data_IF_045756898825
#
_entry.id   IF_045756898825
#
_cell.length_a   1.000
_cell.length_b   1.000
_cell.length_c   1.000
_cell.angle_alpha   90.00
_cell.angle_beta   90.00
_cell.angle_gamma   90.00
#
_symmetry.space_group_name_H-M   'P 1'
#
loop_
_entity.id
_entity.type
_entity.pdbx_description
1 polymer ?
#
# COMPACT_ATOMS: atom_id res chain seq x y z
N UNK A 1 -4.35 -31.56 -47.29
CA UNK A 1 -5.51 -31.23 -47.95
C UNK A 1 -6.96 -31.30 -47.24
N UNK A 2 -7.26 -29.89 -46.36
CA UNK A 2 -8.53 -29.94 -45.37
C UNK A 2 -9.33 -28.68 -46.63
N UNK A 3 -10.54 -29.27 -46.65
CA UNK A 3 -11.61 -28.40 -47.33
C UNK A 3 -11.77 -27.42 -46.75
N UNK A 4 -11.60 -26.11 -48.24
CA UNK A 4 -12.45 -24.78 -47.48
C UNK A 4 -14.18 -24.57 -47.83
N UNK A 5 -14.83 -24.28 -47.07
CA UNK A 5 -16.05 -23.85 -47.89
C UNK A 5 -16.37 -22.80 -48.29
N UNK A 6 -16.41 -22.58 -49.69
CA UNK A 6 -17.11 -21.29 -50.26
C UNK A 6 -18.38 -20.83 -49.80
N UNK A 7 -18.96 -19.45 -49.11
CA UNK A 7 -20.24 -19.59 -49.73
C UNK A 7 -20.41 -18.25 -50.38
N UNK A 8 -21.12 -18.76 -51.36
CA UNK A 8 -21.48 -18.17 -52.54
C UNK A 8 -22.61 -16.62 -51.90
N UNK A 9 -22.13 -15.50 -52.77
CA UNK A 9 -22.90 -14.38 -51.73
C UNK A 9 -23.74 -13.81 -52.88
N UNK A 10 -24.64 -14.96 -53.69
CA UNK A 10 -25.68 -14.66 -54.30
C UNK A 10 -27.32 -15.10 -54.08
N UNK A 11 -27.62 -15.39 -52.78
CA UNK A 11 -28.81 -15.54 -52.13
C UNK A 11 -29.86 -14.56 -51.21
N UNK A 12 -30.16 -13.79 -51.85
CA UNK A 12 -31.35 -13.28 -50.81
C UNK A 12 -32.66 -13.90 -51.14
N UNK A 13 -32.70 -14.62 -49.89
CA UNK A 13 -34.00 -14.17 -49.10
C UNK A 13 -34.04 -14.75 -47.74
N UNK A 14 -34.82 -13.82 -47.44
CA UNK A 14 -35.60 -13.85 -45.61
C UNK A 14 -36.65 -14.66 -46.11
N UNK A 15 -36.92 -16.13 -45.33
CA UNK A 15 -37.58 -16.56 -44.75
C UNK A 15 -37.44 -17.34 -43.77
N UNK A 16 -37.79 -16.99 -42.32
CA UNK A 16 -38.20 -18.27 -41.07
C UNK A 16 -38.52 -19.61 -41.60
N UNK A 17 -38.47 -20.08 -42.39
CA UNK A 17 -39.42 -21.46 -42.33
C UNK A 17 -38.48 -22.69 -41.91
N UNK A 18 -38.73 -23.03 -41.03
CA UNK A 18 -37.83 -24.24 -39.80
C UNK A 18 -39.16 -25.26 -40.50
N UNK A 19 -38.65 -25.90 -41.54
CA UNK A 19 -39.19 -27.26 -41.89
C UNK A 19 -37.61 -28.17 -42.09
N UNK A 20 -37.14 -28.85 -41.28
CA UNK A 20 -35.42 -29.50 -41.29
C UNK A 20 -34.93 -28.59 -41.28
N UNK A 21 -34.11 -28.83 -40.38
CA UNK A 21 -32.52 -28.34 -40.19
C UNK A 21 -32.03 -29.10 -39.20
N UNK A 22 -30.92 -29.84 -39.28
CA UNK A 22 -30.36 -30.59 -38.17
C UNK A 22 -29.98 -29.60 -37.32
N UNK A 23 -30.52 -29.44 -36.18
CA UNK A 23 -30.03 -28.55 -34.63
C UNK A 23 -28.24 -28.86 -34.30
N UNK A 24 -28.14 -29.81 -34.73
CA UNK A 24 -26.55 -30.38 -34.28
C UNK A 24 -25.51 -29.50 -34.61
N UNK A 25 -25.41 -27.98 -35.22
CA UNK A 25 -24.74 -27.21 -35.11
C UNK A 25 -24.50 -26.58 -34.11
N UNK A 26 -23.50 -27.03 -33.22
CA UNK A 26 -22.96 -26.63 -31.85
C UNK A 26 -21.86 -26.27 -32.66
N UNK A 27 -21.33 -24.38 -32.32
CA UNK A 27 -20.76 -24.04 -32.93
C UNK A 27 -19.70 -24.17 -31.88
N UNK A 28 -18.39 -25.03 -32.27
CA UNK A 28 -17.26 -25.41 -31.65
C UNK A 28 -16.82 -24.18 -31.56
N UNK A 29 -16.59 -24.15 -30.07
CA UNK A 29 -15.92 -22.99 -29.38
C UNK A 29 -14.58 -23.83 -29.31
N UNK A 30 -13.83 -23.28 -30.45
CA UNK A 30 -12.27 -23.92 -30.43
C UNK A 30 -11.56 -23.37 -29.44
N UNK A 31 -11.23 -24.79 -28.75
CA UNK A 31 -10.56 -24.39 -27.16
C UNK A 31 -9.15 -23.86 -27.97
N UNK A 32 -8.71 -22.98 -27.87
CA UNK A 32 -7.57 -22.87 -27.91
C UNK A 32 -6.75 -23.60 -26.97
N UNK A 33 -5.75 -24.21 -27.58
CA UNK A 33 -4.57 -24.98 -26.87
C UNK A 33 -3.45 -24.65 -26.93
N UNK A 34 -2.09 -24.67 -26.40
CA UNK A 34 -1.05 -24.13 -26.03
C UNK A 34 -0.54 -25.13 -27.35
N UNK A 35 -0.66 -26.20 -28.03
CA UNK A 35 -0.19 -26.36 -29.23
C UNK A 35 -0.65 -25.31 -30.63
N UNK A 36 -1.59 -24.85 -30.48
CA UNK A 36 -2.37 -23.88 -31.34
C UNK A 36 -1.42 -22.75 -31.90
N UNK A 37 -0.39 -22.18 -30.29
CA UNK A 37 0.76 -21.18 -30.21
C UNK A 37 1.83 -21.73 -30.56
N UNK A 38 2.55 -20.52 -30.86
CA UNK A 38 3.95 -20.69 -30.86
C UNK A 38 4.53 -19.16 -29.95
N UNK A 39 5.24 -19.10 -28.98
CA UNK A 39 5.88 -18.28 -28.25
C UNK A 39 6.28 -17.24 -29.16
N UNK A 40 6.90 -16.18 -29.34
CA UNK A 40 7.50 -15.28 -29.95
C UNK A 40 8.58 -15.19 -29.25
N UNK A 41 9.08 -14.86 -27.72
CA UNK A 41 10.23 -15.02 -27.07
C UNK A 41 10.10 -16.50 -26.46
N UNK A 42 11.21 -17.34 -25.90
CA UNK A 42 11.31 -18.68 -25.51
C UNK A 42 11.92 -18.79 -24.09
N UNK A 43 12.38 -17.38 -23.93
CA UNK A 43 13.32 -17.76 -22.78
C UNK A 43 12.23 -17.44 -21.19
N UNK A 44 12.89 -18.13 -19.96
CA UNK A 44 11.48 -18.02 -19.26
C UNK A 44 11.70 -16.64 -18.34
N UNK A 45 12.92 -15.71 -18.80
CA UNK A 45 13.41 -14.26 -18.02
C UNK A 45 13.19 -13.89 -19.10
N UNK A 46 11.93 -12.38 -18.68
CA UNK A 46 11.95 -11.49 -19.63
C UNK A 46 11.48 -10.30 -19.52
N UNK A 47 11.76 -9.43 -18.41
CA UNK A 47 11.65 -8.30 -17.61
C UNK A 47 12.14 -7.47 -16.58
N UNK A 48 12.78 -6.07 -16.97
CA UNK A 48 12.98 -5.16 -16.26
C UNK A 48 11.36 -5.13 -15.82
N UNK A 49 11.42 -5.28 -14.24
CA UNK A 49 10.58 -4.65 -13.86
C UNK A 49 10.43 -4.09 -12.49
N UNK A 50 9.76 -2.33 -12.42
CA UNK A 50 9.83 -1.76 -11.33
C UNK A 50 8.31 -1.78 -10.60
N UNK A 51 8.65 -1.66 -9.20
CA UNK A 51 6.98 -1.63 -8.49
C UNK A 51 7.41 -0.65 -7.37
N UNK A 52 6.21 0.55 -7.54
CA UNK A 52 6.93 1.46 -6.74
C UNK A 52 4.73 1.89 -6.46
N UNK A 53 4.65 1.82 -4.60
CA UNK A 53 3.11 2.71 -4.28
C UNK A 53 2.86 4.06 -4.91
N UNK A 54 2.30 3.92 -4.98
CA UNK A 54 1.67 5.25 -5.68
C UNK A 54 0.57 5.82 -4.83
N UNK A 55 -0.06 5.13 -3.69
CA UNK A 55 -1.39 5.23 -2.82
C UNK A 55 -1.00 4.43 -1.47
N UNK A 56 -0.93 4.48 -0.14
CA UNK A 56 -1.19 3.29 0.99
C UNK A 56 -2.17 4.17 1.74
N UNK A 57 -2.73 3.06 2.39
CA UNK A 57 -4.25 3.28 3.40
C UNK A 57 -3.94 2.95 4.33
N UNK A 58 -4.69 3.28 5.31
CA UNK A 58 -4.44 2.61 6.91
C UNK A 58 -6.14 2.34 7.25
N UNK A 59 -6.16 1.26 8.09
CA UNK A 59 -7.96 0.86 8.40
C UNK A 59 -7.70 0.89 9.85
N UNK A 60 -6.80 1.03 10.32
CA UNK A 60 -6.34 1.34 11.99
C UNK A 60 -6.07 2.61 12.68
N UNK A 61 -6.84 2.94 13.64
CA UNK A 61 -6.25 4.23 14.20
C UNK A 61 -4.99 3.84 15.14
N UNK A 62 -3.87 4.84 15.32
CA UNK A 62 -2.67 4.08 16.09
C UNK A 62 -1.65 4.59 17.25
N UNK A 63 -2.70 4.28 18.48
CA UNK A 63 -1.89 4.64 19.60
C UNK A 63 -2.26 3.21 20.56
N UNK A 64 -1.08 2.53 20.90
CA UNK A 64 -0.63 1.16 21.72
C UNK A 64 -1.19 2.07 23.35
N UNK A 65 -2.01 1.33 24.05
CA UNK A 65 -1.92 1.67 25.50
C UNK A 65 -0.92 1.12 26.36
N UNK A 66 0.26 1.21 26.76
CA UNK A 66 0.63 0.25 27.95
C UNK A 66 0.89 1.21 28.92
N UNK A 67 -0.59 1.71 29.56
CA UNK A 67 -0.76 2.18 30.67
C UNK A 67 -0.16 1.32 32.12
N UNK A 68 0.12 0.05 31.76
CA UNK A 68 0.68 -1.14 32.57
C UNK A 68 2.10 -0.90 32.76
N UNK A 69 2.87 -0.49 32.14
CA UNK A 69 3.99 -0.39 32.49
C UNK A 69 4.68 1.19 32.84
N UNK A 70 3.50 2.08 32.56
CA UNK A 70 3.49 4.00 32.94
C UNK A 70 2.78 4.13 33.38
N UNK A 71 2.72 3.50 34.92
CA UNK A 71 1.31 4.22 35.79
C UNK A 71 0.98 5.36 35.60
N UNK A 72 1.99 6.26 36.42
CA UNK A 72 2.31 7.56 35.57
C UNK A 72 1.20 8.26 34.40
N UNK A 73 1.70 7.96 33.39
CA UNK A 73 0.93 8.25 32.09
C UNK A 73 -0.80 7.93 32.17
N UNK A 74 -1.07 7.10 33.02
CA UNK A 74 -2.34 6.36 33.67
C UNK A 74 -3.51 7.74 34.12
N UNK A 75 -2.11 8.07 35.53
CA UNK A 75 -2.92 9.28 36.02
C UNK A 75 -3.22 10.41 34.93
N UNK A 76 -1.76 10.36 34.29
CA UNK A 76 -2.28 12.05 33.62
C UNK A 76 -3.49 11.48 32.58
N UNK A 77 -3.74 10.71 32.33
CA UNK A 77 -4.79 10.43 31.55
C UNK A 77 -6.24 10.00 31.97
N UNK A 78 -6.29 9.82 33.18
CA UNK A 78 -7.62 9.83 33.89
C UNK A 78 -7.97 10.89 34.77
N UNK A 79 -6.69 11.23 35.06
CA UNK A 79 -7.45 12.64 35.95
C UNK A 79 -7.70 14.16 34.64
N UNK A 80 -7.66 13.79 33.99
CA UNK A 80 -7.59 14.92 32.28
C UNK A 80 -6.72 15.61 32.46
N UNK A 81 -5.40 15.56 32.73
CA UNK A 81 -3.89 16.02 32.59
C UNK A 81 -3.37 16.13 31.82
N UNK A 82 -3.56 15.41 31.08
CA UNK A 82 -3.38 14.67 29.55
C UNK A 82 -4.07 14.05 28.95
N UNK A 83 -4.62 15.15 27.28
CA UNK A 83 -5.54 14.32 26.67
C UNK A 83 -4.91 14.12 25.04
N UNK A 84 -5.01 12.92 24.60
CA UNK A 84 -4.48 12.34 23.41
C UNK A 84 -5.22 12.14 22.06
N UNK A 85 -5.10 12.50 21.20
CA UNK A 85 -6.21 12.48 19.98
C UNK A 85 -5.55 12.00 19.11
N UNK A 86 -5.69 10.39 18.47
CA UNK A 86 -5.16 10.50 16.61
C UNK A 86 -5.72 11.38 15.81
N UNK A 87 -5.07 11.47 15.05
CA UNK A 87 -5.79 12.65 14.19
C UNK A 87 -5.60 11.31 12.69
N UNK A 88 -4.70 10.89 11.91
CA UNK A 88 -4.45 10.10 10.91
C UNK A 88 -2.79 9.96 10.94
N UNK A 89 -2.97 8.58 10.09
CA UNK A 89 -1.76 8.10 9.31
C UNK A 89 -1.58 8.59 7.82
N UNK A 90 -0.45 8.96 7.12
CA UNK A 90 -0.94 9.53 5.73
C UNK A 90 0.26 9.09 5.04
N UNK A 91 0.42 8.52 4.01
CA UNK A 91 1.58 8.45 2.78
C UNK A 91 2.03 9.53 1.97
N UNK A 92 3.60 9.32 2.64
CA UNK A 92 3.77 10.85 1.80
C UNK A 92 4.75 10.31 0.41
N UNK A 93 5.03 9.47 0.63
CA UNK A 93 6.04 9.01 -0.75
C UNK A 93 6.63 7.41 -0.62
N UNK A 94 7.54 7.23 -1.61
CA UNK A 94 8.29 6.09 -1.92
C UNK A 94 9.66 6.40 -1.91
N UNK A 95 10.27 6.16 -0.98
CA UNK A 95 11.53 6.34 -1.30
C UNK A 95 12.72 5.45 -1.45
N UNK A 96 11.87 4.28 -1.88
CA UNK A 96 12.94 3.06 -2.04
C UNK A 96 11.83 1.94 -2.70
N UNK A 97 12.66 1.82 -4.31
CA UNK A 97 11.55 1.03 -5.49
C UNK A 97 12.52 -0.47 -5.04
N UNK A 98 10.78 -1.35 -5.60
CA UNK A 98 11.38 -3.14 -5.99
C UNK A 98 11.82 -3.17 -7.27
N UNK A 99 13.15 -3.29 -7.64
CA UNK A 99 13.22 -3.55 -8.34
C UNK A 99 13.92 -5.34 -8.85
N UNK A 100 13.24 -5.78 -10.22
CA UNK A 100 14.05 -7.11 -10.36
C UNK A 100 14.33 -7.18 -11.93
N UNK A 101 15.25 -7.90 -12.31
CA UNK A 101 15.64 -7.70 -13.75
C UNK A 101 16.70 -9.05 -14.03
N UNK A 102 15.92 -9.44 -14.37
CA UNK A 102 16.08 -11.07 -15.01
C UNK A 102 16.84 -11.27 -15.95
N UNK A 103 16.91 -10.24 -17.07
CA UNK A 103 18.05 -9.89 -18.13
C UNK A 103 19.61 -9.88 -17.90
N UNK A 104 19.78 -9.34 -16.45
CA UNK A 104 20.89 -8.25 -16.22
C UNK A 104 21.55 -9.12 -14.86
N UNK A 105 22.30 -10.14 -14.18
CA UNK A 105 22.46 -10.78 -12.97
C UNK A 105 23.59 -9.66 -12.09
N UNK A 106 23.66 -8.35 -13.05
CA UNK A 106 24.61 -7.71 -12.25
C UNK A 106 24.04 -6.19 -11.71
N UNK A 107 22.74 -6.38 -12.36
CA UNK A 107 22.01 -5.60 -11.65
C UNK A 107 21.41 -5.75 -9.68
N UNK A 108 21.69 -5.03 -8.87
CA UNK A 108 20.76 -4.89 -8.06
C UNK A 108 19.41 -5.12 -7.52
N UNK A 109 18.87 -6.76 -7.68
CA UNK A 109 17.51 -7.16 -7.57
C UNK A 109 17.06 -6.36 -5.81
N UNK A 110 16.01 -5.72 -5.47
CA UNK A 110 15.58 -5.93 -4.28
C UNK A 110 13.78 -6.08 -3.94
N UNK A 111 13.12 -6.86 -3.61
CA UNK A 111 11.85 -6.98 -3.12
C UNK A 111 11.40 -5.99 -2.04
N UNK A 112 12.40 -5.19 -1.96
CA UNK A 112 11.97 -4.23 -0.69
C UNK A 112 11.49 -3.04 -1.52
N UNK A 113 9.94 -2.53 -0.93
CA UNK A 113 9.63 -0.92 -1.28
C UNK A 113 9.49 -0.64 0.24
N UNK A 114 10.37 0.35 0.14
CA UNK A 114 10.66 1.53 1.30
C UNK A 114 9.28 2.92 1.19
N UNK A 115 8.74 2.80 2.23
CA UNK A 115 7.98 4.76 1.98
C UNK A 115 8.01 5.49 3.34
N UNK A 116 7.48 6.87 2.98
CA UNK A 116 7.57 7.26 3.97
C UNK A 116 5.92 7.85 4.40
N UNK A 117 5.64 7.68 5.46
CA UNK A 117 4.33 7.90 6.49
C UNK A 117 4.76 8.93 7.20
N UNK A 118 3.56 9.92 7.49
CA UNK A 118 3.15 10.26 8.68
C UNK A 118 1.90 9.99 9.23
N UNK A 119 2.23 9.79 10.74
CA UNK A 119 1.42 9.49 11.67
C UNK A 119 1.59 10.61 12.49
N UNK A 120 0.27 11.12 12.83
CA UNK A 120 -0.44 12.62 13.59
C UNK A 120 -1.17 12.47 14.67
N UNK A 121 -0.59 13.27 15.79
CA UNK A 121 -1.44 13.56 16.98
C UNK A 121 -1.74 14.29 17.58
N UNK A 122 -2.88 14.85 18.04
CA UNK A 122 -3.05 16.00 18.68
C UNK A 122 -3.12 16.10 20.34
N UNK A 123 -2.24 16.98 20.97
CA UNK A 123 -2.14 16.72 22.36
C UNK A 123 -2.71 17.84 23.09
N UNK A 124 -3.16 17.74 24.40
CA UNK A 124 -4.02 18.73 25.04
C UNK A 124 -3.08 18.56 26.80
N UNK A 125 -2.20 19.21 27.33
CA UNK A 125 -2.17 18.93 28.45
C UNK A 125 -2.64 20.30 29.88
N UNK A 126 -3.08 20.01 30.82
CA UNK A 126 -2.97 20.87 31.77
C UNK A 126 -2.50 20.33 32.99
N UNK A 127 -1.14 21.09 33.39
CA UNK A 127 0.01 20.50 34.33
C UNK A 127 -0.49 20.96 35.82
N UNK A 128 -1.53 22.28 36.04
CA UNK A 128 -2.33 22.59 36.77
C UNK A 128 -3.38 21.34 37.79
N UNK A 129 -3.68 20.24 37.43
CA UNK A 129 -3.90 19.08 37.05
C UNK A 129 -3.11 18.39 38.56
N UNK A 130 -3.60 18.24 39.78
CA UNK A 130 -2.66 17.43 40.62
C UNK A 130 -2.28 16.28 40.46
N UNK A 131 -0.66 15.84 40.72
CA UNK A 131 -0.22 14.87 40.30
C UNK A 131 0.09 14.63 38.80
N UNK A 132 0.18 15.92 37.24
CA UNK A 132 0.81 15.63 36.73
C UNK A 132 2.18 15.37 36.65
N UNK A 133 2.25 14.50 35.67
CA UNK A 133 4.23 14.28 35.33
C UNK A 133 4.62 14.93 34.08
N UNK A 134 3.64 15.22 33.29
CA UNK A 134 4.20 16.38 32.15
C UNK A 134 5.14 15.68 31.48
N UNK A 135 4.87 14.27 31.28
CA UNK A 135 5.51 13.57 30.11
C UNK A 135 4.52 13.00 28.86
N UNK A 136 4.87 12.88 27.98
CA UNK A 136 3.76 12.23 26.54
C UNK A 136 4.95 10.69 26.62
N UNK A 137 4.01 9.94 26.73
CA UNK A 137 4.76 8.57 26.45
C UNK A 137 3.73 7.72 25.40
N UNK A 138 4.28 7.75 24.03
CA UNK A 138 3.48 7.49 22.76
C UNK A 138 4.44 6.42 21.97
N UNK A 139 3.60 4.91 21.39
CA UNK A 139 3.98 4.11 20.56
C UNK A 139 3.12 4.25 19.24
N UNK A 140 3.26 4.48 17.90
CA UNK A 140 2.50 3.70 17.29
C UNK A 140 1.97 2.59 17.07
N UNK A 141 1.06 2.45 16.56
CA UNK A 141 0.67 0.72 16.42
C UNK A 141 1.67 -0.12 15.07
N UNK A 142 1.99 0.85 14.12
CA UNK A 142 2.95 0.16 12.85
C UNK A 142 3.78 -0.38 12.64
N UNK A 143 3.93 -1.41 12.78
CA UNK A 143 5.50 -2.21 13.31
C UNK A 143 5.69 -2.85 11.70
N UNK A 144 6.72 -3.12 11.19
CA UNK A 144 8.05 -2.79 12.27
C UNK A 144 8.63 -1.13 10.88
N UNK A 145 9.16 -0.32 11.85
CA UNK A 145 9.14 0.68 11.55
C UNK A 145 10.13 1.54 11.49
N UNK A 146 10.65 2.87 11.07
CA UNK A 146 12.28 3.49 11.14
C UNK A 146 12.04 4.90 11.86
N UNK A 147 11.75 5.54 12.49
CA UNK A 147 10.98 6.70 12.95
C UNK A 147 12.81 7.71 12.68
N UNK A 148 12.05 8.77 11.19
CA UNK A 148 12.98 9.68 10.83
C UNK A 148 12.76 10.73 11.45
N UNK A 149 12.00 11.49 11.45
CA UNK A 149 11.20 13.08 11.67
C UNK A 149 10.17 13.01 13.40
N UNK A 150 10.22 13.54 13.77
CA UNK A 150 9.30 14.15 14.90
C UNK A 150 9.41 15.72 14.56
N UNK A 151 8.14 16.19 14.30
CA UNK A 151 7.58 17.49 14.35
C UNK A 151 6.46 17.93 15.52
N UNK A 152 6.69 19.12 15.76
CA UNK A 152 6.02 19.85 16.89
C UNK A 152 4.72 20.85 16.13
N UNK A 153 3.99 21.03 16.48
CA UNK A 153 3.20 22.23 16.19
C UNK A 153 2.70 22.95 16.89
N UNK A 154 2.68 23.71 17.78
CA UNK A 154 2.36 24.73 18.29
C UNK A 154 0.86 25.53 18.16
N UNK A 155 -0.39 25.11 18.79
CA UNK A 155 -2.03 25.74 18.51
C UNK A 155 -1.56 27.06 18.18
N UNK A 156 -0.88 27.52 18.94
CA UNK A 156 -0.96 29.16 18.69
C UNK A 156 0.14 29.43 18.11
N UNK A 157 0.69 29.09 17.42
CA UNK A 157 2.07 29.35 16.39
C UNK A 157 1.88 28.58 14.88
N UNK A 158 2.40 29.39 13.87
CA UNK A 158 2.23 28.81 12.85
C UNK A 158 3.63 28.25 12.54
N UNK A 159 4.79 28.61 13.56
CA UNK A 159 5.91 27.38 13.18
C UNK A 159 5.68 25.90 13.18
N UNK A 160 6.49 25.25 12.51
CA UNK A 160 6.28 23.92 13.18
C UNK A 160 7.92 23.60 13.28
N UNK A 161 8.00 22.83 14.09
CA UNK A 161 9.31 23.18 14.80
C UNK A 161 10.18 21.46 15.04
N UNK A 162 11.15 21.05 14.37
CA UNK A 162 11.35 19.41 14.14
C UNK A 162 12.23 19.72 16.17
N UNK A 163 12.09 18.07 16.63
CA UNK A 163 12.72 17.69 17.86
C UNK A 163 13.93 17.35 17.78
N UNK A 164 14.81 17.75 18.42
CA UNK A 164 15.91 17.06 18.14
C UNK A 164 16.16 15.83 19.20
N UNK A 165 17.40 15.21 18.62
CA UNK A 165 17.66 13.89 19.70
C UNK A 165 17.58 14.24 21.42
N UNK A 166 17.98 15.68 21.67
CA UNK A 166 17.37 16.27 23.41
C UNK A 166 16.60 16.28 24.09
N UNK A 167 15.47 16.69 22.87
CA UNK A 167 14.23 16.99 23.65
C UNK A 167 13.39 15.63 23.88
N UNK A 168 13.38 14.26 23.22
CA UNK A 168 12.83 13.26 23.63
C UNK A 168 13.83 12.58 23.53
N UNK A 169 13.00 10.90 24.24
CA UNK A 169 14.23 10.18 24.41
C UNK A 169 13.20 8.85 23.89
N UNK A 170 13.72 7.96 22.87
CA UNK A 170 12.99 6.64 22.81
C UNK A 170 13.61 5.38 23.83
N UNK A 171 12.52 4.81 24.58
CA UNK A 171 13.38 4.11 25.65
C UNK A 171 13.07 2.29 25.37
N UNK A 172 14.01 1.44 26.33
CA UNK A 172 13.75 -0.19 26.00
C UNK A 172 12.84 -0.76 25.04
N UNK A 173 11.41 -0.26 25.48
CA UNK A 173 10.31 -0.54 24.97
C UNK A 173 9.72 0.12 23.30
N UNK A 174 10.81 0.67 22.94
CA UNK A 174 10.75 1.73 21.43
C UNK A 174 9.53 2.51 21.71
N UNK A 175 9.61 2.90 22.80
CA UNK A 175 8.40 3.96 23.76
C UNK A 175 9.11 5.54 23.11
N UNK A 176 8.13 6.77 22.08
CA UNK A 176 8.42 7.74 22.24
C UNK A 176 8.27 8.42 23.44
N UNK A 177 9.65 8.85 24.31
CA UNK A 177 9.21 9.97 25.78
C UNK A 177 9.70 11.38 25.18
N UNK A 178 8.84 12.06 25.69
CA UNK A 178 8.80 13.51 25.67
C UNK A 178 8.06 14.05 26.86
N UNK A 179 9.29 15.21 27.39
CA UNK A 179 9.01 16.24 28.43
C UNK A 179 8.39 17.41 27.67
N UNK A 180 6.98 17.48 27.57
CA UNK A 180 5.90 18.87 26.47
C UNK A 180 6.28 19.94 28.35
N UNK A 181 6.15 19.49 29.75
CA UNK A 181 5.83 20.08 30.61
C UNK A 181 6.61 21.16 30.43
N UNK A 182 8.05 20.69 30.29
CA UNK A 182 9.79 21.63 29.82
C UNK A 182 9.80 22.31 28.79
N UNK A 183 9.30 21.95 27.61
CA UNK A 183 9.36 21.94 26.17
C UNK A 183 8.70 23.71 26.53
N UNK A 184 7.39 23.16 26.57
CA UNK A 184 6.28 24.74 26.78
C UNK A 184 6.60 25.70 27.72
N UNK A 185 7.02 25.36 29.15
CA UNK A 185 7.15 26.01 30.62
C UNK A 185 5.83 26.67 30.17
N UNK A 186 4.43 26.61 30.04
CA UNK A 186 3.31 26.39 30.46
C UNK A 186 2.16 25.63 31.15
N UNK A 187 1.55 25.89 31.80
CA UNK A 187 0.28 25.45 32.38
C UNK A 187 -0.55 24.86 32.10
N UNK A 188 -0.84 25.27 30.70
CA UNK A 188 -1.76 24.57 29.80
C UNK A 188 -1.37 24.80 28.29
N UNK A 189 -1.46 23.66 27.38
CA UNK A 189 -0.90 23.61 26.19
C UNK A 189 -1.68 22.92 25.18
N UNK A 190 -2.07 23.31 24.03
CA UNK A 190 -2.58 22.49 22.51
C UNK A 190 -1.43 22.50 21.66
N UNK A 191 -1.05 21.42 21.44
CA UNK A 191 -0.08 21.36 20.17
C UNK A 191 -0.41 19.56 19.65
N UNK A 192 -0.01 19.75 18.19
CA UNK A 192 0.29 18.69 17.36
C UNK A 192 1.43 18.09 17.44
N UNK A 193 1.83 16.64 17.47
CA UNK A 193 3.08 15.70 16.77
C UNK A 193 3.02 15.44 15.40
N UNK A 194 3.81 14.87 14.53
CA UNK A 194 3.89 14.41 13.24
C UNK A 194 5.05 13.69 13.77
N UNK A 195 4.76 12.15 13.46
CA UNK A 195 5.90 11.26 13.59
C UNK A 195 6.27 11.13 11.87
N UNK A 196 7.19 10.92 11.61
CA UNK A 196 7.73 10.83 10.02
C UNK A 196 8.52 9.44 10.56
N UNK A 197 7.87 8.10 10.04
CA UNK A 197 8.35 6.95 9.73
C UNK A 197 8.67 6.84 8.20
N UNK A 198 9.52 5.73 8.18
CA UNK A 198 10.00 5.01 7.40
C UNK A 198 9.30 3.51 7.21
N UNK A 199 8.68 3.06 6.64
CA UNK A 199 8.23 1.89 6.62
C UNK A 199 8.42 0.97 5.44
N UNK A 200 9.19 -0.17 5.55
CA UNK A 200 9.45 -1.38 4.77
C UNK A 200 8.67 -2.61 4.26
N UNK A 201 7.91 -2.24 3.58
CA UNK A 201 7.41 -3.37 2.97
C UNK A 201 8.13 -4.92 1.51
N UNK A 202 7.99 -5.71 1.78
CA UNK A 202 8.63 -6.58 1.15
C UNK A 202 7.69 -8.16 0.90
N UNK A 203 7.67 -7.74 -0.82
CA UNK A 203 7.11 -8.17 -1.65
C UNK A 203 7.61 -9.89 -1.68
N UNK A 204 6.93 -10.96 -1.27
CA UNK A 204 7.28 -11.86 -0.62
C UNK A 204 6.76 -12.89 -1.63
N UNK A 205 5.84 -12.91 -2.62
CA UNK A 205 5.01 -13.54 -4.04
C UNK A 205 4.36 -12.68 -4.27
N UNK A 206 4.77 -13.04 -6.05
CA UNK A 206 3.74 -12.60 -6.88
C UNK A 206 3.24 -13.39 -7.72
N UNK A 207 1.89 -13.32 -8.22
CA UNK A 207 1.18 -13.83 -9.22
C UNK A 207 0.66 -13.30 -10.73
N UNK A 208 0.48 -14.28 -11.74
CA UNK A 208 -0.09 -13.06 -12.78
C UNK A 208 -1.35 -13.66 -13.09
N UNK A 209 -2.46 -13.05 -13.43
CA UNK A 209 -3.45 -13.44 -13.84
C UNK A 209 -3.78 -12.73 -15.16
N UNK A 210 -4.18 -13.53 -16.36
CA UNK A 210 -4.54 -12.57 -17.48
C UNK A 210 -6.04 -12.04 -17.46
N UNK A 211 -6.21 -10.76 -17.93
CA UNK A 211 -6.82 -9.82 -18.00
C UNK A 211 -8.60 -10.45 -18.47
N UNK A 212 -9.28 -10.91 -17.65
CA UNK A 212 -10.15 -11.73 -18.34
C UNK A 212 -11.31 -10.94 -19.43
N UNK A 213 -11.33 -10.03 -19.24
CA UNK A 213 -11.65 -8.81 -20.56
C UNK A 213 -11.09 -9.23 -22.00
N UNK A 214 -9.89 -9.68 -21.94
CA UNK A 214 -8.88 -9.84 -22.98
C UNK A 214 -9.58 -11.02 -24.05
N UNK A 215 -10.49 -11.30 -24.56
CA UNK A 215 -11.01 -12.07 -25.03
C UNK A 215 -10.21 -12.07 -26.44
N UNK A 216 -9.33 -13.01 -26.23
CA UNK A 216 -8.56 -13.56 -27.45
C UNK A 216 -9.41 -14.26 -28.85
N UNK A 217 -9.96 -13.45 -30.02
CA UNK A 217 -10.83 -13.63 -30.61
C UNK A 217 -9.62 -14.20 -31.90
N UNK A 218 -9.60 -15.21 -32.58
CA UNK A 218 -9.14 -15.24 -33.74
C UNK A 218 -9.69 -14.80 -34.99
N UNK A 219 -9.60 -14.00 -35.46
CA UNK A 219 -10.21 -13.64 -36.97
C UNK A 219 -9.92 -13.76 -38.27
N UNK A 220 -8.34 -14.57 -37.82
CA UNK A 220 -7.32 -14.35 -39.05
C UNK A 220 -7.05 -15.76 -39.25
N UNK A 221 -6.59 -16.78 -40.21
CA UNK A 221 -5.64 -18.37 -39.98
C UNK A 221 -3.94 -18.11 -39.32
N UNK A 222 -3.65 -16.84 -39.29
CA UNK A 222 -2.47 -16.50 -37.93
C UNK A 222 -2.62 -15.06 -37.39
N UNK A 223 -2.50 -14.90 -35.99
CA UNK A 223 -2.68 -13.68 -35.74
C UNK A 223 -1.73 -13.66 -34.36
N UNK A 224 -1.06 -12.13 -34.44
CA UNK A 224 -0.69 -11.78 -33.49
C UNK A 224 -1.41 -11.27 -32.10
N UNK A 225 -1.31 -12.07 -31.07
CA UNK A 225 -2.12 -11.69 -29.51
C UNK A 225 -1.43 -10.85 -28.90
N UNK A 226 -1.66 -9.63 -28.42
CA UNK A 226 -0.73 -8.98 -26.82
C UNK A 226 -1.78 -8.81 -25.76
N UNK A 227 -1.78 -9.67 -25.03
CA UNK A 227 -2.44 -10.26 -24.22
C UNK A 227 -2.04 -9.28 -22.55
N UNK A 228 -2.98 -8.68 -22.16
CA UNK A 228 -2.56 -7.86 -20.59
C UNK A 228 -2.87 -8.96 -19.56
N UNK A 229 -2.17 -8.49 -18.54
CA UNK A 229 -1.73 -9.19 -17.26
C UNK A 229 -2.14 -8.09 -16.09
N UNK A 230 -2.55 -9.14 -15.20
CA UNK A 230 -2.55 -8.37 -13.71
C UNK A 230 -1.65 -8.93 -13.22
N UNK A 231 -0.91 -8.23 -12.52
CA UNK A 231 -0.30 -8.60 -11.45
C UNK A 231 -0.18 -8.54 -10.01
N UNK A 232 -0.60 -9.38 -8.96
CA UNK A 232 -0.61 -9.60 -7.65
C UNK A 232 0.28 -9.85 -6.81
N UNK A 233 0.98 -8.81 -5.50
CA UNK A 233 1.97 -9.04 -4.66
C UNK A 233 1.56 -9.32 -3.79
N UNK A 234 1.48 -10.39 -3.02
CA UNK A 234 1.63 -10.38 -1.40
C UNK A 234 2.43 -10.00 -0.64
#
# INVERSE_FOLDING_TARGET
MISLLLIDPSSNHSSLNLENNDTSIVPELGSFSEEDYTPIINDPEQGLGNITITQFSFDEEGIFNQSDNYPNLVDDLSSGALNITYLETKYIQTTEIAQFNNLDDSSPESNKITVMINESISVQFNSSVANSEGYLIYSPVLYPRVLNQILVKNTSSAIIEELNEGDYTIDSDDYFVFNYQNFFSTTFHNFSIYFIFEYTLTLETWDLTQNPRDVLLLTQQTQTFSPSFYYNFT
#
